data_IF_888041181833
#
_entry.id   IF_888041181833
#
_cell.length_a   1.000
_cell.length_b   1.000
_cell.length_c   1.000
_cell.angle_alpha   90.00
_cell.angle_beta   90.00
_cell.angle_gamma   90.00
#
_symmetry.space_group_name_H-M   'P 1'
#
loop_
_entity.id
_entity.type
_entity.pdbx_description
1 polymer ?
#
# COMPACT_ATOMS: atom_id res chain seq x y z
N UNK A 1 3.25 49.24 -28.90
CA UNK A 1 3.66 47.78 -29.17
C UNK A 1 3.47 47.48 -27.92
N UNK A 2 2.59 46.88 -27.02
CA UNK A 2 2.07 46.54 -25.84
C UNK A 2 2.06 45.20 -26.18
N UNK A 3 3.09 44.36 -25.27
CA UNK A 3 3.42 42.64 -25.50
C UNK A 3 2.47 42.32 -24.43
N UNK A 4 1.65 41.86 -24.66
CA UNK A 4 0.19 40.78 -23.84
C UNK A 4 1.07 39.98 -23.57
N UNK A 5 1.95 39.44 -22.58
CA UNK A 5 2.43 38.20 -21.81
C UNK A 5 0.73 37.42 -21.81
N UNK A 6 0.33 35.87 -22.67
CA UNK A 6 -0.28 35.53 -22.15
C UNK A 6 0.29 34.53 -20.77
N UNK A 7 -0.24 34.60 -20.01
CA UNK A 7 0.00 33.84 -18.70
C UNK A 7 -0.98 32.77 -18.93
N UNK A 8 -0.23 31.34 -19.08
CA UNK A 8 -1.21 29.65 -20.26
C UNK A 8 -1.75 29.58 -18.22
N UNK A 9 -3.18 29.99 -18.52
CA UNK A 9 -3.83 29.02 -16.99
C UNK A 9 -3.66 28.02 -17.72
N UNK A 10 -2.61 27.21 -17.20
CA UNK A 10 -2.88 25.90 -16.85
C UNK A 10 -4.29 25.37 -16.34
N UNK A 11 -4.95 24.75 -16.53
CA UNK A 11 -5.93 24.18 -15.82
C UNK A 11 -5.39 23.21 -14.00
N UNK A 12 -5.14 24.15 -13.08
CA UNK A 12 -5.48 23.52 -12.14
C UNK A 12 -6.07 22.14 -11.44
N UNK A 13 -5.96 20.90 -12.25
CA UNK A 13 -6.72 19.85 -11.69
C UNK A 13 -6.45 19.32 -10.29
N UNK A 14 -7.92 19.51 -9.14
CA UNK A 14 -7.62 19.69 -8.04
C UNK A 14 -7.19 18.21 -7.94
N UNK A 15 -6.35 18.41 -6.44
CA UNK A 15 -5.89 16.90 -6.27
C UNK A 15 -7.04 15.86 -5.57
N UNK A 16 -6.31 14.63 -5.46
CA UNK A 16 -7.13 13.37 -4.97
C UNK A 16 -6.74 12.73 -3.80
N UNK A 17 -6.81 13.11 -2.65
CA UNK A 17 -6.26 12.61 -1.08
C UNK A 17 -6.91 11.50 -1.21
N UNK A 18 -6.03 11.10 -0.26
CA UNK A 18 -6.12 9.57 0.04
C UNK A 18 -6.55 9.05 1.65
N UNK A 19 -7.81 8.27 2.09
CA UNK A 19 -7.59 7.56 3.21
C UNK A 19 -7.47 6.06 2.74
N UNK A 20 -6.37 5.39 3.51
CA UNK A 20 -6.07 4.04 3.26
C UNK A 20 -6.25 3.17 4.64
N UNK A 21 -6.87 3.12 5.61
CA UNK A 21 -7.04 2.33 6.90
C UNK A 21 -6.73 1.11 6.65
N UNK A 22 -6.49 0.38 7.61
CA UNK A 22 -6.44 -1.26 7.83
C UNK A 22 -7.34 -1.39 8.89
N UNK A 23 -8.53 -2.11 8.91
CA UNK A 23 -9.76 -2.16 9.64
C UNK A 23 -9.29 -3.10 11.00
N UNK A 24 -8.22 -2.81 11.73
CA UNK A 24 -7.80 -4.16 12.71
C UNK A 24 -8.45 -3.34 13.95
N UNK A 25 -9.21 -2.93 13.98
CA UNK A 25 -10.21 -2.48 15.24
C UNK A 25 -10.39 -1.14 15.28
N UNK A 26 -11.19 -0.35 15.82
CA UNK A 26 -11.69 1.14 15.98
C UNK A 26 -10.17 1.60 15.70
N UNK A 27 -10.61 3.15 15.33
CA UNK A 27 -9.32 4.20 14.93
C UNK A 27 -8.72 4.57 16.09
N UNK A 28 -7.45 4.64 15.98
CA UNK A 28 -6.70 5.51 17.35
C UNK A 28 -6.63 6.86 16.78
N UNK A 29 -6.26 7.71 17.87
CA UNK A 29 -5.90 8.88 17.61
C UNK A 29 -5.01 9.51 16.24
N UNK A 30 -3.72 8.51 16.13
CA UNK A 30 -3.07 8.80 14.88
C UNK A 30 -3.49 8.59 13.81
N UNK A 31 -4.66 7.54 13.66
CA UNK A 31 -5.27 7.36 11.90
C UNK A 31 -5.98 8.31 11.77
N UNK A 32 -6.69 9.14 12.99
CA UNK A 32 -7.47 10.31 12.81
C UNK A 32 -6.83 11.36 12.28
N UNK A 33 -5.87 11.83 13.15
CA UNK A 33 -4.93 12.62 12.36
C UNK A 33 -4.35 12.53 11.42
N UNK A 34 -4.15 11.18 10.91
CA UNK A 34 -3.40 11.18 9.30
C UNK A 34 -4.86 11.34 8.16
N UNK A 35 -5.66 11.03 8.72
CA UNK A 35 -7.02 11.23 8.01
C UNK A 35 -7.24 12.87 7.57
N UNK A 36 -7.08 13.60 8.85
CA UNK A 36 -7.63 14.97 9.08
C UNK A 36 -6.58 15.41 8.11
N UNK A 37 -5.39 15.31 8.13
CA UNK A 37 -4.19 15.90 7.62
C UNK A 37 -4.20 16.03 5.77
N UNK A 38 -4.75 14.68 5.79
CA UNK A 38 -4.98 14.16 4.03
C UNK A 38 -5.99 14.58 3.89
N UNK A 39 -7.47 14.81 4.53
CA UNK A 39 -8.58 15.17 3.94
C UNK A 39 -8.51 16.77 4.17
N UNK A 40 -8.03 17.86 4.89
CA UNK A 40 -7.75 19.07 4.86
C UNK A 40 -6.73 19.89 3.64
N UNK A 41 -6.14 18.49 3.32
CA UNK A 41 -4.97 18.91 2.29
C UNK A 41 -5.61 18.86 0.90
N UNK A 42 -6.41 18.02 0.58
CA UNK A 42 -7.01 17.96 -0.64
C UNK A 42 -8.45 18.73 -0.95
N UNK A 43 -9.26 18.91 0.42
CA UNK A 43 -10.46 20.08 0.28
C UNK A 43 -9.75 21.33 0.46
N UNK A 44 -9.00 22.03 1.03
CA UNK A 44 -7.88 22.93 0.97
C UNK A 44 -7.86 23.75 -0.62
N UNK A 45 -8.02 22.68 -1.30
CA UNK A 45 -7.48 22.92 -2.42
C UNK A 45 -8.59 22.37 -3.58
N UNK A 46 -10.14 22.37 -3.24
CA UNK A 46 -10.93 21.63 -4.03
C UNK A 46 -10.97 20.48 -4.38
N UNK A 47 -10.13 19.82 -3.74
CA UNK A 47 -9.59 18.57 -4.75
C UNK A 47 -10.83 17.42 -3.54
N UNK A 48 -10.55 15.99 -4.08
CA UNK A 48 -11.57 15.25 -3.43
C UNK A 48 -10.48 13.95 -2.86
N UNK A 49 -11.72 12.84 -1.75
CA UNK A 49 -10.94 12.38 -1.25
C UNK A 49 -11.22 10.48 -1.46
N UNK A 50 -10.82 9.86 -1.63
CA UNK A 50 -11.20 8.51 -1.51
C UNK A 50 -10.91 7.72 -0.86
N UNK A 51 -11.65 6.86 0.12
CA UNK A 51 -11.64 5.85 0.70
C UNK A 51 -11.27 4.39 0.55
N UNK A 52 -10.52 4.03 0.62
CA UNK A 52 -9.41 2.26 0.78
C UNK A 52 -9.66 1.64 1.58
N UNK A 53 -10.01 0.45 2.07
CA UNK A 53 -10.04 0.06 2.93
C UNK A 53 -8.87 -1.36 2.93
N UNK A 54 -7.83 -1.51 3.24
CA UNK A 54 -7.17 -2.32 3.39
C UNK A 54 -7.59 -3.76 5.03
N UNK A 55 -8.14 -4.28 3.88
CA UNK A 55 -8.41 -5.50 4.72
C UNK A 55 -8.00 -6.97 4.10
N UNK A 56 -6.92 -7.01 3.68
CA UNK A 56 -6.19 -8.08 3.45
C UNK A 56 -5.90 -9.00 4.33
N UNK A 57 -5.68 -8.60 5.32
CA UNK A 57 -5.48 -9.77 6.51
C UNK A 57 -7.13 -9.83 7.26
N UNK A 58 -8.22 -10.68 6.45
CA UNK A 58 -9.39 -11.20 6.74
C UNK A 58 -9.46 -11.30 8.70
N UNK A 59 -8.69 -12.25 9.09
CA UNK A 59 -8.64 -12.60 10.40
C UNK A 59 -8.43 -11.04 11.14
N UNK A 60 -7.35 -10.39 10.64
CA UNK A 60 -7.64 -8.88 11.75
C UNK A 60 -8.36 -7.93 11.20
N UNK A 61 -9.06 -8.01 10.33
CA UNK A 61 -9.68 -6.93 9.32
C UNK A 61 -10.88 -7.48 9.23
N UNK A 62 -12.15 -7.81 10.07
CA UNK A 62 -13.00 -8.29 9.76
C UNK A 62 -14.15 -7.15 9.66
N UNK A 63 -15.11 -7.41 8.03
CA UNK A 63 -15.93 -6.61 7.67
C UNK A 63 -16.54 -5.29 8.80
N UNK A 64 -17.04 -5.54 9.79
CA UNK A 64 -17.43 -5.12 11.23
C UNK A 64 -16.38 -3.73 11.17
N UNK A 65 -15.36 -3.66 11.41
CA UNK A 65 -14.42 -3.07 12.19
C UNK A 65 -14.00 -2.33 10.49
N UNK A 66 -14.43 -2.52 9.41
CA UNK A 66 -14.66 -1.48 8.38
C UNK A 66 -15.96 -0.39 7.97
N UNK A 67 -16.99 -0.89 8.63
CA UNK A 67 -17.97 -0.61 8.89
C UNK A 67 -18.24 0.71 10.23
N UNK A 68 -17.32 0.14 11.30
CA UNK A 68 -17.27 0.61 12.84
C UNK A 68 -16.16 2.01 12.02
N UNK A 69 -15.39 2.04 11.33
CA UNK A 69 -14.31 2.66 10.82
C UNK A 69 -14.88 4.47 10.07
N UNK A 70 -15.89 3.93 9.10
CA UNK A 70 -16.77 4.61 8.32
C UNK A 70 -17.60 5.50 9.14
N UNK A 71 -18.45 5.16 10.17
CA UNK A 71 -18.97 5.65 10.85
C UNK A 71 -18.00 6.35 11.95
N UNK A 72 -17.05 5.90 12.41
CA UNK A 72 -16.23 6.79 13.28
C UNK A 72 -15.83 8.57 12.30
N UNK A 73 -15.47 8.14 11.41
CA UNK A 73 -14.64 8.82 10.06
C UNK A 73 -15.86 10.02 9.69
N UNK A 74 -17.15 9.50 9.33
CA UNK A 74 -18.43 10.30 9.48
C UNK A 74 -18.96 11.24 10.66
N UNK A 75 -18.73 10.75 11.72
CA UNK A 75 -19.12 11.34 13.39
C UNK A 75 -17.95 12.25 13.15
N UNK A 76 -16.67 12.28 13.04
CA UNK A 76 -15.74 13.14 13.32
C UNK A 76 -15.70 14.09 11.58
N UNK A 77 -16.94 14.64 10.78
CA UNK A 77 -17.20 15.30 9.42
C UNK A 77 -16.47 14.68 8.59
N UNK A 78 -15.21 14.26 8.57
CA UNK A 78 -14.21 13.71 7.60
C UNK A 78 -15.10 12.26 6.39
N UNK A 79 -16.06 13.02 5.80
CA UNK A 79 -16.68 12.66 4.75
C UNK A 79 -15.59 12.45 3.55
N UNK A 80 -15.77 10.93 2.41
CA UNK A 80 -15.08 11.40 1.36
C UNK A 80 -16.11 11.23 0.02
N UNK A 81 -15.59 11.45 -1.03
CA UNK A 81 -16.50 11.84 -2.39
C UNK A 81 -16.40 10.49 -3.17
N UNK A 82 -15.94 9.27 -2.62
CA UNK A 82 -15.76 7.74 -3.36
C UNK A 82 -14.94 6.75 -2.56
N UNK A 83 -14.95 5.39 -2.51
CA UNK A 83 -14.65 4.55 -1.54
C UNK A 83 -15.35 3.73 -0.53
N UNK A 84 -14.58 3.08 -0.24
CA UNK A 84 -15.49 2.29 1.21
C UNK A 84 -16.77 1.58 0.44
N UNK A 85 -17.82 1.89 1.82
CA UNK A 85 -19.27 1.56 1.28
C UNK A 85 -19.84 2.17 0.19
N UNK A 86 -19.86 3.21 0.44
CA UNK A 86 -20.42 4.47 -0.99
C UNK A 86 -20.09 4.06 -2.26
N UNK A 87 -19.21 3.02 -2.34
CA UNK A 87 -18.52 2.64 -3.97
C UNK A 87 -18.03 4.06 -4.42
N UNK A 88 -18.01 3.73 -6.01
CA UNK A 88 -17.70 4.79 -7.15
C UNK A 88 -17.21 4.03 -8.36
N UNK A 89 -16.65 4.63 -9.44
CA UNK A 89 -16.32 4.68 -10.71
C UNK A 89 -15.07 4.07 -10.82
N UNK A 90 -14.01 3.83 -9.84
CA UNK A 90 -13.03 3.23 -9.46
C UNK A 90 -12.59 2.39 -9.02
N UNK A 91 -13.46 1.56 -8.22
CA UNK A 91 -13.42 0.02 -7.85
C UNK A 91 -12.54 -0.77 -8.26
N UNK A 92 -12.33 -2.36 -7.14
CA UNK A 92 -13.00 -2.02 -6.13
C UNK A 92 -12.34 -1.27 -4.88
N UNK A 93 -12.42 -1.24 -3.85
CA UNK A 93 -12.34 -0.05 -3.12
C UNK A 93 -12.04 -1.10 -1.57
N UNK A 94 -12.27 -1.85 -1.58
CA UNK A 94 -12.00 -2.96 -0.23
C UNK A 94 -10.86 -3.63 -1.15
N UNK A 95 -9.50 -4.01 -0.07
CA UNK A 95 -8.32 -4.50 -0.82
C UNK A 95 -8.62 -6.11 -1.11
N UNK A 96 -9.39 -6.69 -0.39
CA UNK A 96 -9.55 -8.30 -0.11
C UNK A 96 -10.73 -8.31 -1.69
N UNK A 97 -10.96 -7.42 -1.94
CA UNK A 97 -11.70 -7.77 -3.49
C UNK A 97 -10.81 -7.69 -4.45
N UNK A 98 -9.71 -7.41 -4.43
CA UNK A 98 -8.49 -6.94 -5.47
C UNK A 98 -7.67 -8.23 -5.46
N UNK A 99 -8.25 -9.39 -5.40
CA UNK A 99 -7.37 -10.44 -5.31
C UNK A 99 -7.08 -11.09 -7.02
N UNK A 100 -7.90 -10.41 -8.08
CA UNK A 100 -7.60 -10.81 -9.39
C UNK A 100 -6.58 -9.93 -10.23
N UNK A 101 -6.43 -8.69 -9.70
CA UNK A 101 -5.79 -7.30 -10.01
C UNK A 101 -4.32 -8.10 -9.61
N UNK A 102 -3.99 -8.42 -7.85
CA UNK A 102 -2.86 -8.39 -7.65
C UNK A 102 -2.45 -10.27 -8.48
N UNK A 103 -3.29 -11.18 -8.59
CA UNK A 103 -3.06 -12.32 -8.94
C UNK A 103 -2.23 -11.84 -10.41
N UNK A 104 -2.72 -10.93 -11.30
CA UNK A 104 -2.55 -10.87 -12.66
C UNK A 104 -1.05 -9.98 -12.63
N UNK A 105 -1.11 -9.16 -12.08
CA UNK A 105 0.57 -8.35 -11.51
C UNK A 105 1.83 -9.35 -11.04
N UNK A 106 1.11 -9.83 -10.28
CA UNK A 106 1.94 -11.10 -9.96
C UNK A 106 2.77 -12.19 -10.98
N UNK A 107 1.69 -12.38 -11.63
CA UNK A 107 1.97 -13.15 -13.38
C UNK A 107 2.85 -12.46 -14.16
N UNK A 108 2.70 -11.41 -14.11
CA UNK A 108 3.67 -10.84 -14.75
C UNK A 108 4.63 -10.22 -14.50
N UNK A 109 5.06 -10.36 -13.30
CA UNK A 109 6.48 -10.36 -12.69
C UNK A 109 6.72 -11.66 -12.52
N UNK A 110 6.23 -12.42 -12.35
CA UNK A 110 6.53 -13.85 -12.32
C UNK A 110 7.50 -13.98 -13.47
N UNK A 111 6.81 -13.95 -14.82
CA UNK A 111 6.89 -13.89 -15.89
C UNK A 111 8.24 -13.59 -16.24
N UNK A 112 8.63 -12.58 -15.90
CA UNK A 112 9.86 -11.46 -16.56
C UNK A 112 10.99 -11.89 -15.47
N UNK A 113 10.76 -12.80 -14.61
CA UNK A 113 11.56 -13.61 -13.52
C UNK A 113 12.72 -12.92 -12.08
N UNK A 114 11.49 -11.70 -12.10
CA UNK A 114 11.19 -10.67 -11.30
C UNK A 114 11.15 -11.11 -9.78
N UNK A 115 10.61 -12.46 -9.24
CA UNK A 115 10.33 -12.91 -8.41
C UNK A 115 10.65 -13.99 -7.81
N UNK A 116 10.83 -14.40 -6.88
CA UNK A 116 11.55 -16.24 -5.79
C UNK A 116 10.89 -15.99 -4.92
N UNK A 117 10.62 -17.66 -4.10
CA UNK A 117 10.08 -17.97 -3.47
C UNK A 117 11.40 -17.70 -1.89
N UNK A 118 10.76 -17.11 -1.02
CA UNK A 118 11.26 -16.80 0.02
C UNK A 118 11.11 -17.81 1.52
N UNK A 119 12.03 -18.54 1.97
CA UNK A 119 11.75 -19.31 3.71
C UNK A 119 12.21 -19.02 4.73
N UNK A 120 12.74 -17.84 4.63
CA UNK A 120 12.90 -17.35 5.71
C UNK A 120 11.50 -17.12 6.58
N UNK A 121 11.99 -17.01 8.14
CA UNK A 121 11.04 -16.52 8.72
C UNK A 121 11.38 -15.07 9.80
N UNK A 122 10.37 -14.57 10.12
CA UNK A 122 11.05 -13.08 10.99
C UNK A 122 12.29 -13.50 11.53
N UNK A 123 11.94 -13.79 12.89
CA UNK A 123 13.17 -14.31 13.65
C UNK A 123 14.79 -14.58 12.90
N UNK A 124 14.56 -15.10 11.38
CA UNK A 124 15.86 -15.35 11.04
C UNK A 124 16.11 -14.27 10.57
N UNK A 125 15.14 -12.74 9.84
CA UNK A 125 15.53 -11.82 9.48
C UNK A 125 15.70 -10.25 10.35
N UNK A 126 15.65 -11.07 11.91
CA UNK A 126 16.13 -10.03 12.78
C UNK A 126 16.74 -10.25 14.23
N UNK A 127 17.68 -11.12 13.10
CA UNK A 127 18.61 -12.01 14.26
C UNK A 127 20.03 -11.06 14.62
N UNK A 128 20.73 -11.02 15.67
CA UNK A 128 21.56 -9.99 15.74
C UNK A 128 22.75 -9.89 14.60
N UNK A 129 23.06 -11.05 14.00
CA UNK A 129 23.86 -10.98 13.03
C UNK A 129 23.27 -10.80 11.59
N UNK A 130 21.55 -10.24 11.10
CA UNK A 130 21.70 -9.50 10.39
C UNK A 130 21.92 -8.43 10.00
N UNK A 131 22.12 -7.76 8.53
CA UNK A 131 22.78 -6.53 7.99
C UNK A 131 21.54 -5.59 8.54
N UNK A 132 22.31 -3.90 9.03
CA UNK A 132 20.83 -3.30 9.39
C UNK A 132 21.91 -1.68 8.62
N UNK A 133 20.86 -0.82 8.05
CA UNK A 133 20.85 0.15 7.58
C UNK A 133 21.10 1.26 9.00
N UNK A 134 21.61 1.92 8.34
CA UNK A 134 22.44 3.13 9.71
C UNK A 134 20.79 4.19 10.19
N UNK A 135 19.74 3.66 10.01
CA UNK A 135 18.76 4.06 10.81
C UNK A 135 17.78 2.46 11.76
N UNK A 136 18.81 1.53 11.37
CA UNK A 136 18.35 0.39 12.44
C UNK A 136 17.49 -0.66 11.65
N UNK A 137 17.25 -0.38 10.46
CA UNK A 137 16.40 -1.24 9.84
C UNK A 137 16.57 -2.32 9.19
N UNK A 138 16.57 -3.71 9.29
CA UNK A 138 16.94 -4.69 9.00
C UNK A 138 16.73 -4.84 7.15
N UNK A 139 18.54 -5.16 6.71
CA UNK A 139 18.40 -5.44 5.10
C UNK A 139 18.20 -7.17 4.84
N UNK A 140 17.27 -7.20 4.16
CA UNK A 140 17.37 -9.06 3.69
C UNK A 140 18.39 -8.64 2.39
N UNK A 141 19.37 -10.28 3.34
CA UNK A 141 20.84 -10.39 2.43
C UNK A 141 20.45 -11.19 1.10
N UNK A 142 19.04 -11.46 1.02
CA UNK A 142 19.10 -12.24 -0.38
C UNK A 142 19.04 -13.53 -0.45
N UNK A 143 19.11 -14.14 1.25
CA UNK A 143 19.20 -15.90 1.19
C UNK A 143 18.73 -16.77 0.73
N UNK A 144 18.15 -16.73 0.18
CA UNK A 144 16.81 -17.09 -0.98
C UNK A 144 16.77 -17.07 -2.20
N UNK A 145 17.57 -15.85 -2.80
CA UNK A 145 17.45 -15.30 -4.45
C UNK A 145 18.19 -16.70 -5.19
N UNK A 146 19.01 -17.55 -4.74
CA UNK A 146 19.76 -17.75 -5.80
C UNK A 146 19.42 -19.35 -5.12
N UNK A 147 18.01 -20.09 -5.04
CA UNK A 147 18.20 -20.92 -4.50
C UNK A 147 17.64 -22.29 -5.73
N UNK A 148 18.41 -23.20 -5.85
CA UNK A 148 18.27 -23.79 -7.14
C UNK A 148 16.81 -24.73 -7.17
N UNK A 149 15.77 -25.15 -8.06
CA UNK A 149 14.61 -25.62 -8.20
C UNK A 149 14.62 -26.96 -7.11
N UNK A 150 15.60 -27.56 -6.91
CA UNK A 150 15.26 -28.94 -6.15
C UNK A 150 15.39 -28.33 -4.54
N UNK A 151 15.98 -27.27 -4.12
CA UNK A 151 16.17 -26.55 -3.13
C UNK A 151 14.69 -26.49 -2.47
N UNK A 152 14.34 -25.42 -3.71
CA UNK A 152 13.19 -25.02 -3.67
C UNK A 152 12.08 -26.10 -3.36
N UNK A 153 11.96 -27.24 -4.32
CA UNK A 153 11.13 -27.93 -3.64
C UNK A 153 11.13 -29.14 -2.64
N UNK A 154 12.14 -28.95 -1.72
CA UNK A 154 12.25 -29.33 -0.37
C UNK A 154 12.23 -28.73 0.82
N UNK A 155 12.47 -27.29 0.33
CA UNK A 155 12.02 -26.06 1.45
C UNK A 155 10.88 -26.20 1.21
N UNK A 156 9.52 -26.16 0.71
CA UNK A 156 8.16 -26.64 -0.18
C UNK A 156 7.44 -27.33 0.62
N UNK A 157 8.45 -28.61 0.96
CA UNK A 157 7.45 -29.87 1.60
C UNK A 157 7.75 -29.34 3.33
N UNK A 158 8.28 -28.21 3.54
CA UNK A 158 8.29 -28.22 5.30
C UNK A 158 7.63 -27.07 5.54
N UNK A 159 7.27 -25.45 4.46
CA UNK A 159 7.03 -24.28 4.50
C UNK A 159 6.18 -23.85 3.31
N UNK A 160 5.83 -23.78 3.28
CA UNK A 160 5.00 -22.68 2.42
C UNK A 160 5.75 -21.06 2.09
N UNK A 161 6.34 -21.04 0.73
CA UNK A 161 7.17 -20.08 0.67
C UNK A 161 6.22 -18.58 1.14
N UNK A 162 6.74 -17.20 1.12
CA UNK A 162 6.65 -16.13 0.90
C UNK A 162 7.32 -15.46 -0.47
N UNK A 163 6.34 -14.49 -1.22
CA UNK A 163 7.28 -14.60 -2.43
C UNK A 163 7.83 -13.26 -2.43
N UNK A 164 9.09 -12.92 -2.84
CA UNK A 164 9.67 -11.62 -2.93
C UNK A 164 9.76 -11.15 -4.50
N UNK A 165 10.32 -10.07 -4.81
CA UNK A 165 10.33 -9.01 -5.87
C UNK A 165 11.63 -8.76 -5.59
N UNK A 166 12.86 -8.98 -6.54
CA UNK A 166 13.44 -8.20 -6.98
C UNK A 166 13.63 -7.22 -7.32
N UNK A 167 14.02 -6.20 -6.46
CA UNK A 167 14.35 -5.06 -6.91
C UNK A 167 15.83 -4.45 -7.16
N UNK A 168 16.19 -3.62 -7.94
CA UNK A 168 17.23 -3.24 -8.07
C UNK A 168 16.99 -1.56 -7.57
N UNK A 169 18.22 -0.71 -7.37
CA UNK A 169 17.82 0.68 -7.16
C UNK A 169 17.54 1.35 -8.32
N UNK A 170 18.22 0.85 -9.93
CA UNK A 170 17.71 1.27 -10.71
C UNK A 170 16.68 1.24 -11.71
N UNK A 171 15.76 0.22 -11.24
CA UNK A 171 14.65 0.23 -11.34
C UNK A 171 13.26 0.29 -10.95
N UNK A 172 13.04 0.53 -9.37
CA UNK A 172 12.02 1.31 -8.64
C UNK A 172 12.90 2.98 -8.08
N UNK A 173 13.62 3.27 -8.89
CA UNK A 173 12.95 5.37 -7.73
C UNK A 173 11.52 5.03 -7.75
N UNK A 174 11.55 4.78 -5.80
CA UNK A 174 10.38 5.40 -5.18
C UNK A 174 11.02 7.14 -5.44
N UNK A 175 9.47 7.57 -5.93
CA UNK A 175 9.50 8.92 -5.76
C UNK A 175 9.10 9.34 -4.29
N UNK A 176 10.24 9.53 -3.62
CA UNK A 176 10.01 10.20 -2.29
C UNK A 176 9.49 11.76 -2.74
N UNK A 177 8.46 11.95 -2.08
CA UNK A 177 7.77 13.32 -2.01
C UNK A 177 8.88 14.04 -1.36
N UNK A 178 9.48 14.84 -1.70
CA UNK A 178 10.68 16.04 -1.21
C UNK A 178 9.52 16.83 -0.57
#
# INVERSE_FOLDING_TARGET
MQNQAHCDKSEIIPPTGRFAPSPSGRLHLGNLACSLLAWLSAKSQGGRIVLRIEDLDAERCPRKYADALEEDLRWLGLVWDEGGSSGGPNGPYYQSECAAIYTESYNKLEAQGLVYPCFCSRAQLHAASAPHTSDGNVIYPGTCRGLTAEQIAEKCKKKAPAYRLTVSYTHLRAHETR
#
